data_IF_337244307513
#
_entry.id   IF_337244307513
#
_cell.length_a   1.000
_cell.length_b   1.000
_cell.length_c   1.000
_cell.angle_alpha   90.00
_cell.angle_beta   90.00
_cell.angle_gamma   90.00
#
_symmetry.space_group_name_H-M   'P 1'
#
loop_
_entity.id
_entity.type
_entity.pdbx_description
1 polymer ?
#
# COMPACT_ATOMS: atom_id res chain seq x y z
N UNK A 1 18.74 13.00 -21.12
CA UNK A 1 18.40 13.49 -19.53
C UNK A 1 16.32 12.62 -20.48
N UNK A 2 15.85 12.83 -20.93
CA UNK A 2 15.04 12.40 -21.51
C UNK A 2 14.55 11.03 -21.43
N UNK A 3 15.40 10.23 -21.65
CA UNK A 3 15.53 8.72 -21.47
C UNK A 3 14.79 7.92 -20.82
N UNK A 4 15.96 8.35 -19.20
CA UNK A 4 16.32 8.30 -18.15
C UNK A 4 14.54 8.42 -17.35
N UNK A 5 14.15 9.19 -17.66
CA UNK A 5 12.29 10.04 -17.25
C UNK A 5 11.57 8.88 -18.18
N UNK A 6 11.65 8.89 -19.12
CA UNK A 6 10.59 7.69 -19.69
C UNK A 6 10.86 6.48 -19.35
N UNK A 7 11.95 5.86 -18.75
CA UNK A 7 12.32 4.15 -17.83
C UNK A 7 11.36 4.65 -16.49
N UNK A 8 11.60 5.83 -15.76
CA UNK A 8 11.16 5.88 -14.85
C UNK A 8 9.57 6.08 -14.61
N UNK A 9 8.92 6.80 -15.44
CA UNK A 9 7.63 7.22 -15.75
C UNK A 9 6.95 5.47 -15.94
N UNK A 10 8.06 4.80 -16.50
CA UNK A 10 7.04 3.15 -16.84
C UNK A 10 7.56 2.26 -15.78
N UNK A 11 8.25 2.62 -15.08
CA UNK A 11 8.56 1.71 -13.37
C UNK A 11 7.49 2.30 -12.49
N UNK A 12 6.99 4.07 -12.61
CA UNK A 12 5.81 4.21 -11.45
C UNK A 12 5.05 3.34 -12.27
N UNK A 13 4.27 3.58 -13.51
CA UNK A 13 3.69 2.72 -13.91
C UNK A 13 3.24 1.45 -13.47
N UNK A 14 4.02 0.75 -13.50
CA UNK A 14 3.95 -0.82 -13.33
C UNK A 14 3.82 -0.65 -11.99
N UNK A 15 4.40 -0.31 -10.66
CA UNK A 15 4.34 -0.39 -9.27
C UNK A 15 2.87 0.26 -8.99
N UNK A 16 2.60 1.53 -9.44
CA UNK A 16 0.99 1.51 -9.72
C UNK A 16 0.23 0.60 -10.07
N UNK A 17 -0.50 -0.02 -10.91
CA UNK A 17 -0.92 -0.98 -10.92
C UNK A 17 -0.70 -2.51 -9.80
N UNK A 18 0.48 -2.72 -9.81
CA UNK A 18 0.65 -3.75 -8.04
C UNK A 18 0.59 -3.08 -7.52
N UNK A 19 0.44 -1.84 -6.90
CA UNK A 19 0.30 -1.29 -5.60
C UNK A 19 -1.59 -1.62 -5.43
N UNK A 20 -2.59 -0.95 -6.71
CA UNK A 20 -3.50 -1.54 -6.65
C UNK A 20 -4.16 -2.73 -6.34
N UNK A 21 -3.06 -3.63 -7.14
CA UNK A 21 -4.21 -5.36 -6.93
C UNK A 21 -3.63 -5.59 -5.44
N UNK A 22 -2.32 -4.91 -4.95
CA UNK A 22 -2.14 -5.68 -3.50
C UNK A 22 -2.77 -5.15 -2.68
N UNK A 23 -3.74 -3.70 -2.97
CA UNK A 23 -4.24 -2.92 -1.53
C UNK A 23 -5.46 -3.51 -1.47
N UNK A 24 -6.12 -4.23 -3.06
CA UNK A 24 -7.87 -4.48 -3.39
C UNK A 24 -7.61 -5.93 -2.50
N UNK A 25 -5.96 -6.57 -2.43
CA UNK A 25 -6.06 -8.35 -2.07
C UNK A 25 -5.97 -8.08 -0.72
N UNK A 26 -5.98 -6.89 0.28
CA UNK A 26 -6.00 -6.50 1.61
C UNK A 26 -7.37 -6.48 2.12
N UNK A 27 -7.17 -7.49 2.77
CA UNK A 27 -8.98 -7.19 3.44
C UNK A 27 -9.09 -6.74 4.56
N UNK A 28 -10.37 -6.11 4.63
CA UNK A 28 -10.47 -5.20 5.96
C UNK A 28 -11.28 -6.25 6.46
N UNK A 29 -11.09 -6.59 7.69
CA UNK A 29 -11.70 -7.35 8.74
C UNK A 29 -12.51 -7.06 9.72
N UNK A 30 -13.42 -5.83 9.10
CA UNK A 30 -14.17 -5.08 10.57
C UNK A 30 -15.46 -5.84 10.15
N UNK A 31 -16.27 -6.01 11.17
CA UNK A 31 -17.57 -6.71 11.01
C UNK A 31 -18.03 -5.02 11.69
N UNK A 32 -18.99 -4.53 10.51
CA UNK A 32 -19.48 -3.13 10.80
C UNK A 32 -20.07 -3.18 12.14
N UNK A 33 -20.60 -4.26 12.67
CA UNK A 33 -21.12 -4.41 14.06
C UNK A 33 -20.23 -3.77 15.46
N UNK A 34 -18.39 -4.44 15.28
CA UNK A 34 -17.44 -3.97 15.95
C UNK A 34 -16.90 -2.33 15.91
N UNK A 35 -17.59 -1.70 14.77
CA UNK A 35 -16.75 -0.86 14.60
C UNK A 35 -17.97 0.70 15.32
N UNK A 36 -19.40 0.36 15.68
CA UNK A 36 -20.03 0.95 16.27
C UNK A 36 -20.40 0.79 17.71
N UNK A 37 -19.86 -0.57 18.00
CA UNK A 37 -20.05 -1.04 19.59
C UNK A 37 -19.42 -0.50 20.71
N UNK A 38 -18.24 0.19 20.69
CA UNK A 38 -17.55 1.14 21.12
C UNK A 38 -17.30 0.53 22.81
N UNK A 39 -18.08 -0.68 23.10
CA UNK A 39 -17.68 -0.68 24.73
C UNK A 39 -16.17 -1.70 25.23
N UNK A 40 -16.46 -2.64 24.31
CA UNK A 40 -15.07 -3.47 25.24
C UNK A 40 -14.35 -4.78 24.21
N UNK A 41 -13.72 -3.92 22.84
CA UNK A 41 -13.09 -4.77 21.49
C UNK A 41 -11.51 -4.29 21.88
N UNK A 42 -10.97 -3.35 22.24
CA UNK A 42 -9.41 -2.75 21.96
C UNK A 42 -8.57 -3.98 22.42
N UNK A 43 -8.53 -4.38 23.92
CA UNK A 43 -7.38 -5.69 24.29
C UNK A 43 -7.48 -6.85 23.65
N UNK A 44 -8.65 -7.16 22.17
CA UNK A 44 -8.99 -8.58 21.52
C UNK A 44 -8.97 -8.02 20.46
N UNK A 45 -8.83 -6.78 19.91
CA UNK A 45 -8.85 -6.38 18.30
C UNK A 45 -7.24 -6.13 17.97
N UNK A 46 -6.64 -5.55 18.98
CA UNK A 46 -5.00 -6.34 18.30
C UNK A 46 -4.21 -7.41 18.17
N UNK A 47 -5.62 -8.52 17.61
CA UNK A 47 -4.79 -9.47 17.31
C UNK A 47 -3.87 -9.54 15.92
N UNK A 48 -2.62 -9.49 16.55
CA UNK A 48 -1.78 -8.78 15.36
C UNK A 48 -2.05 -9.81 14.89
N UNK A 49 -1.61 -9.02 13.29
CA UNK A 49 -1.86 -9.35 12.10
C UNK A 49 -0.80 -10.26 11.60
N UNK A 50 -1.42 -11.64 11.66
CA UNK A 50 -0.47 -12.87 11.42
C UNK A 50 -0.51 -13.27 9.63
N UNK A 51 0.11 -13.95 9.42
CA UNK A 51 0.76 -14.44 7.96
C UNK A 51 0.79 -13.74 6.96
N UNK A 52 -0.15 -13.85 5.78
CA UNK A 52 -0.04 -13.30 4.88
C UNK A 52 -0.42 -11.99 4.92
N UNK A 53 -1.30 -11.47 5.68
CA UNK A 53 -2.16 -9.83 5.57
C UNK A 53 -0.67 -9.16 6.40
N UNK A 54 0.06 -9.81 7.16
CA UNK A 54 1.32 -8.62 7.31
C UNK A 54 2.24 -8.71 6.00
N UNK A 55 2.45 -9.45 5.64
CA UNK A 55 3.32 -9.17 4.36
C UNK A 55 2.68 -8.41 2.87
N UNK A 56 1.69 -8.84 3.10
CA UNK A 56 1.23 -7.86 1.71
C UNK A 56 0.57 -6.37 2.47
N UNK A 57 0.29 -6.16 3.78
CA UNK A 57 0.95 -4.63 4.36
C UNK A 57 2.31 -4.19 4.21
N UNK A 58 3.24 -4.77 4.11
CA UNK A 58 4.19 -4.74 4.38
C UNK A 58 4.55 -4.39 3.00
N UNK A 59 4.36 -5.22 1.69
CA UNK A 59 4.54 -5.18 0.47
C UNK A 59 4.11 -3.78 -0.06
N UNK A 60 2.92 -3.40 0.57
CA UNK A 60 1.75 -2.49 0.33
C UNK A 60 2.98 -0.87 0.11
N UNK A 61 3.41 -1.27 1.56
CA UNK A 61 4.12 -0.02 2.19
C UNK A 61 5.23 0.63 1.43
N UNK A 62 6.15 -1.02 0.96
CA UNK A 62 7.01 -0.75 -0.54
C UNK A 62 7.33 -0.54 -1.40
N UNK A 63 5.81 -1.14 -2.25
CA UNK A 63 5.40 -0.05 -3.12
C UNK A 63 4.96 1.04 -3.53
N UNK A 64 4.34 2.15 -1.98
CA UNK A 64 4.09 2.83 -1.92
C UNK A 64 5.11 4.08 -1.94
N UNK A 65 5.86 3.64 -1.17
CA UNK A 65 7.58 4.38 -0.99
C UNK A 65 8.15 4.61 -2.73
N UNK A 66 8.52 3.20 -3.51
CA UNK A 66 8.68 3.74 -4.53
C UNK A 66 7.68 4.38 -5.80
N UNK A 67 6.48 4.14 -5.41
CA UNK A 67 5.87 5.14 -6.69
C UNK A 67 5.95 6.56 -6.32
N UNK A 68 6.25 6.81 -4.68
CA UNK A 68 6.56 7.90 -4.30
C UNK A 68 7.93 9.01 -4.72
N UNK A 69 8.33 7.92 -4.54
CA UNK A 69 9.77 8.32 -4.93
C UNK A 69 10.09 8.57 -6.53
N UNK A 70 9.74 7.77 -7.51
CA UNK A 70 9.24 7.53 -8.39
C UNK A 70 9.09 9.03 -9.44
N UNK A 71 7.77 9.36 -8.78
CA UNK A 71 7.19 10.33 -9.23
C UNK A 71 8.19 11.50 -8.48
N UNK A 72 8.70 11.49 -7.66
CA UNK A 72 9.41 13.19 -7.13
C UNK A 72 10.96 12.86 -8.18
N UNK A 73 11.34 11.65 -8.29
CA UNK A 73 12.52 12.03 -9.28
C UNK A 73 11.70 12.43 -10.78
N UNK A 74 10.87 12.02 -11.56
CA UNK A 74 9.93 12.76 -12.18
C UNK A 74 10.05 13.71 -12.34
N UNK A 75 9.37 14.53 -11.40
CA UNK A 75 9.00 16.11 -10.80
C UNK A 75 10.22 17.30 -11.23
N UNK A 76 11.68 16.30 -10.16
CA UNK A 76 12.41 16.96 -10.06
C UNK A 76 13.37 16.79 -11.05
N UNK A 77 13.32 16.12 -12.30
CA UNK A 77 14.25 16.05 -13.88
C UNK A 77 13.49 16.55 -14.65
N UNK A 78 12.04 16.94 -14.66
CA UNK A 78 11.69 17.40 -15.57
C UNK A 78 11.99 19.21 -15.40
#
# INVERSE_FOLDING_TARGET
MEDIMIWVDFIALIAVILLIGAVMLQQSSDDISSAFSGEKSELFKERKTRGLELFLTRGTIILTVIVVVSVLLSNNLR
#
